data_IF_890830767691
#
_entry.id   IF_890830767691
#
_cell.length_a   1.000
_cell.length_b   1.000
_cell.length_c   1.000
_cell.angle_alpha   90.00
_cell.angle_beta   90.00
_cell.angle_gamma   90.00
#
_symmetry.space_group_name_H-M   'P 1'
#
loop_
_entity.id
_entity.type
_entity.pdbx_description
1 polymer ?
#
# COMPACT_ATOMS: atom_id res chain seq x y z
N UNK A 1 -0.09 -0.10 -0.54
CA UNK A 1 -0.25 -1.11 0.48
C UNK A 1 0.26 -2.29 1.20
N UNK A 2 0.89 -3.35 0.74
CA UNK A 2 1.82 -4.40 1.40
C UNK A 2 2.70 -3.45 2.05
N UNK A 3 3.49 -2.35 1.55
CA UNK A 3 4.36 -1.90 2.39
C UNK A 3 3.48 -0.91 3.88
N UNK A 4 2.62 -0.03 3.28
CA UNK A 4 1.87 0.38 4.66
C UNK A 4 1.72 -0.56 5.66
N UNK A 5 1.22 -1.74 5.25
CA UNK A 5 0.95 -2.75 6.63
C UNK A 5 2.25 -3.01 7.32
N UNK A 6 3.06 -3.45 6.53
CA UNK A 6 4.79 -3.67 7.42
C UNK A 6 4.99 -2.65 8.12
N UNK A 7 4.73 -1.45 7.25
CA UNK A 7 5.50 -0.24 8.05
C UNK A 7 4.30 0.11 9.47
N UNK A 8 3.02 0.00 9.28
CA UNK A 8 2.29 0.20 10.44
C UNK A 8 2.26 -0.98 11.98
N UNK A 9 3.30 -2.20 11.01
CA UNK A 9 3.41 -3.35 11.93
C UNK A 9 4.40 -3.21 12.71
N UNK A 10 5.36 -2.50 11.89
CA UNK A 10 6.71 -2.11 12.52
C UNK A 10 6.86 -0.61 13.48
N UNK A 11 5.40 -0.08 13.84
CA UNK A 11 5.10 1.51 14.64
C UNK A 11 5.45 2.28 13.89
N UNK A 12 5.03 2.22 12.96
CA UNK A 12 5.68 3.33 12.05
C UNK A 12 4.43 4.75 11.72
N UNK A 13 4.65 6.03 12.13
CA UNK A 13 3.01 6.77 11.98
C UNK A 13 2.61 6.79 10.57
N UNK A 14 1.58 7.52 10.46
CA UNK A 14 0.95 7.07 9.49
C UNK A 14 1.44 8.32 8.27
N UNK A 15 1.97 9.55 8.97
CA UNK A 15 2.52 10.47 7.90
C UNK A 15 4.09 10.32 7.42
N UNK A 16 4.31 9.28 8.25
CA UNK A 16 5.81 8.91 7.37
C UNK A 16 5.86 7.87 6.33
N UNK A 17 4.62 6.92 6.31
CA UNK A 17 3.80 6.06 5.57
C UNK A 17 3.01 6.62 4.38
N UNK A 18 2.39 7.37 4.40
CA UNK A 18 2.52 8.60 3.38
C UNK A 18 3.15 8.92 2.47
N UNK A 19 4.69 9.49 3.16
CA UNK A 19 5.88 10.17 2.84
C UNK A 19 6.51 9.04 2.22
N UNK A 20 6.25 8.12 2.66
CA UNK A 20 7.04 6.48 1.65
C UNK A 20 6.28 6.17 0.66
N UNK A 21 4.94 6.56 0.42
CA UNK A 21 3.87 5.92 -0.55
C UNK A 21 4.18 7.13 -1.75
N UNK A 22 4.27 8.75 -1.39
CA UNK A 22 4.63 9.54 -2.35
C UNK A 22 5.54 9.77 -3.05
N UNK A 23 6.69 9.04 -2.33
CA UNK A 23 7.67 9.16 -3.48
C UNK A 23 7.38 7.80 -4.33
N UNK A 24 6.83 7.01 -4.46
CA UNK A 24 6.13 5.54 -5.31
C UNK A 24 5.18 6.47 -6.85
N UNK A 25 5.17 7.35 -6.18
CA UNK A 25 4.33 8.19 -7.57
C UNK A 25 5.49 8.46 -8.64
N UNK A 26 6.48 9.19 -8.24
CA UNK A 26 7.58 9.69 -9.05
C UNK A 26 8.26 8.25 -9.54
N UNK A 27 8.68 6.88 -8.40
CA UNK A 27 9.20 6.29 -8.92
C UNK A 27 8.55 5.38 -10.34
N UNK A 28 6.93 5.13 -10.15
CA UNK A 28 6.36 4.26 -10.78
C UNK A 28 5.46 4.95 -12.23
N UNK A 29 5.84 6.15 -12.52
CA UNK A 29 4.99 6.74 -13.11
C UNK A 29 5.52 6.62 -14.61
N UNK A 30 7.09 5.97 -15.11
CA UNK A 30 6.96 5.79 -16.07
C UNK A 30 7.33 4.08 -16.22
N UNK A 31 6.25 3.29 -15.20
CA UNK A 31 5.50 1.91 -15.54
C UNK A 31 4.13 2.05 -15.74
N UNK A 32 3.12 2.99 -15.19
CA UNK A 32 2.04 3.31 -15.18
C UNK A 32 2.20 3.62 -17.09
N UNK A 33 2.81 4.92 -17.99
CA UNK A 33 2.48 4.84 -19.08
C UNK A 33 2.82 3.99 -19.98
N UNK A 34 4.26 2.80 -19.35
CA UNK A 34 4.04 2.10 -20.20
C UNK A 34 3.10 0.58 -20.18
N UNK A 35 2.20 0.50 -18.96
CA UNK A 35 1.21 0.30 -19.05
C UNK A 35 0.07 0.30 -19.40
N UNK A 36 -0.34 2.01 -19.51
CA UNK A 36 -1.30 2.11 -20.53
C UNK A 36 -1.38 2.08 -22.03
N UNK A 37 -0.11 2.74 -22.54
CA UNK A 37 0.32 1.97 -24.05
C UNK A 37 -0.07 0.65 -24.45
N UNK A 38 0.48 -0.32 -23.60
CA UNK A 38 0.29 -1.68 -23.61
C UNK A 38 -1.08 -2.44 -24.14
N UNK A 39 -1.46 -1.71 -22.72
CA UNK A 39 -3.31 -1.91 -22.50
C UNK A 39 -3.86 -1.76 -23.84
N UNK A 40 -3.52 -0.23 -24.17
CA UNK A 40 -4.18 0.15 -25.71
C UNK A 40 -3.93 -0.46 -26.53
N UNK A 41 -2.80 -0.62 -27.08
CA UNK A 41 -1.92 -1.60 -28.46
C UNK A 41 -2.57 -3.29 -28.09
N UNK A 42 -2.76 -3.60 -27.20
CA UNK A 42 -2.70 -4.93 -27.09
C UNK A 42 -4.20 -5.24 -26.80
N UNK A 43 -5.43 -4.84 -26.47
CA UNK A 43 -6.54 -5.00 -26.09
C UNK A 43 -7.37 -3.47 -26.27
N UNK A 44 -7.30 -2.43 -27.07
CA UNK A 44 -8.16 -1.28 -27.18
C UNK A 44 -8.56 -0.53 -26.16
N UNK A 45 -8.22 -1.15 -24.64
CA UNK A 45 -8.52 -0.07 -23.58
C UNK A 45 -7.91 1.12 -23.56
N UNK A 46 -8.55 2.11 -23.32
CA UNK A 46 -8.46 3.41 -23.30
C UNK A 46 -8.32 3.47 -21.66
N UNK A 47 -7.47 3.64 -20.95
CA UNK A 47 -7.02 3.44 -19.16
C UNK A 47 -6.93 4.86 -18.83
N UNK A 48 -8.15 5.54 -18.10
CA UNK A 48 -8.15 6.57 -17.06
C UNK A 48 -7.04 6.73 -16.75
N UNK A 49 -6.79 8.26 -16.32
CA UNK A 49 -5.27 8.53 -15.48
C UNK A 49 -5.32 8.07 -14.40
N UNK A 50 -6.66 8.37 -13.61
CA UNK A 50 -6.33 8.02 -12.25
C UNK A 50 -6.04 6.27 -11.79
N UNK A 51 -6.28 5.26 -12.67
CA UNK A 51 -6.09 3.87 -12.85
C UNK A 51 -4.88 3.89 -12.36
N UNK A 52 -4.11 4.23 -13.10
CA UNK A 52 -2.59 3.86 -12.36
C UNK A 52 -1.74 5.24 -12.00
N UNK A 53 -2.51 5.47 -10.74
CA UNK A 53 -1.97 6.61 -9.92
C UNK A 53 -1.62 6.34 -8.68
N UNK A 54 -0.85 6.94 -8.05
CA UNK A 54 -0.19 6.34 -6.65
C UNK A 54 -0.65 7.57 -5.67
N UNK A 55 -1.95 8.48 -5.86
CA UNK A 55 -2.27 9.60 -5.15
C UNK A 55 -2.30 9.63 -4.10
N UNK A 56 -1.73 10.18 -3.50
CA UNK A 56 -1.66 10.49 -1.54
C UNK A 56 -2.92 10.34 -0.79
N UNK A 57 -3.95 10.66 -1.59
CA UNK A 57 -5.46 10.72 -0.95
C UNK A 57 -5.72 9.09 -0.96
N UNK A 58 -5.32 8.36 -2.01
CA UNK A 58 -5.82 6.94 -1.94
C UNK A 58 -5.24 6.15 -0.29
N UNK A 59 -3.84 6.65 0.01
CA UNK A 59 -3.23 6.31 0.91
C UNK A 59 -3.96 6.47 2.10
N UNK A 60 -4.49 7.77 2.26
CA UNK A 60 -4.61 8.29 3.63
C UNK A 60 -6.29 7.65 3.60
N UNK A 61 -6.99 6.86 2.94
CA UNK A 61 -8.13 6.89 2.89
C UNK A 61 -8.22 5.14 3.21
N UNK A 62 -7.18 4.54 2.28
CA UNK A 62 -6.92 3.26 3.31
C UNK A 62 -6.33 3.09 4.47
N UNK A 63 -5.42 3.97 4.99
CA UNK A 63 -4.80 4.13 6.26
C UNK A 63 -6.17 4.65 7.04
N UNK A 64 -7.04 5.33 7.02
CA UNK A 64 -8.29 5.79 7.56
C UNK A 64 -9.10 4.11 7.79
N UNK A 65 -9.83 3.73 6.74
CA UNK A 65 -10.29 2.89 6.39
C UNK A 65 -9.61 1.43 7.59
N UNK A 66 -8.44 1.35 7.35
CA UNK A 66 -7.85 0.06 8.37
C UNK A 66 -8.17 0.40 10.01
N UNK A 67 -7.56 1.68 10.61
CA UNK A 67 -7.66 2.48 11.71
C UNK A 67 -9.16 2.08 12.14
N UNK A 68 -10.09 2.47 11.48
CA UNK A 68 -11.60 3.06 11.49
C UNK A 68 -12.08 1.13 12.03
N UNK A 69 -11.48 0.08 10.91
CA UNK A 69 -12.57 -1.11 10.95
C UNK A 69 -11.95 -2.01 12.18
N UNK A 70 -10.31 -2.03 12.07
CA UNK A 70 -9.58 -2.95 12.63
C UNK A 70 -9.10 -1.88 13.86
N UNK A 71 -8.29 -0.51 13.44
CA UNK A 71 -7.21 -0.18 14.41
C UNK A 71 -6.33 -0.38 14.19
N UNK A 72 -5.96 -1.46 14.22
CA UNK A 72 -4.56 -1.29 13.77
C UNK A 72 -3.79 -2.61 12.22
N UNK A 73 -2.63 -2.75 12.16
CA UNK A 73 -2.40 -3.37 10.94
C UNK A 73 -2.47 -5.10 11.50
N UNK A 74 -1.99 -5.40 13.11
CA UNK A 74 -1.59 -6.04 13.71
C UNK A 74 -3.07 -7.03 13.65
N UNK A 75 -4.20 -6.54 14.45
CA UNK A 75 -5.44 -6.46 14.08
C UNK A 75 -5.62 -7.50 12.71
N UNK A 76 -5.88 -6.17 11.51
CA UNK A 76 -6.14 -6.68 10.36
C UNK A 76 -5.63 -8.18 9.89
N UNK A 77 -3.95 -8.27 10.29
CA UNK A 77 -3.43 -9.39 9.70
C UNK A 77 -4.42 -10.75 10.33
N UNK A 78 -4.44 -10.79 11.83
CA UNK A 78 -5.49 -11.55 12.93
C UNK A 78 -6.55 -12.00 12.05
N UNK A 79 -7.03 -11.05 11.65
CA UNK A 79 -8.93 -11.40 10.87
C UNK A 79 -8.55 -11.48 9.62
N UNK A 80 -7.46 -11.09 8.93
CA UNK A 80 -7.20 -11.93 8.02
C UNK A 80 -6.66 -13.34 7.59
N UNK A 81 -6.57 -14.00 9.48
CA UNK A 81 -6.14 -15.81 9.50
C UNK A 81 -4.72 -15.64 9.37
N UNK A 82 -3.73 -14.60 8.71
CA UNK A 82 -2.53 -15.01 9.24
C UNK A 82 -2.33 -15.08 11.17
N UNK A 83 -0.92 -15.81 11.09
CA UNK A 83 -1.24 -16.90 12.72
C UNK A 83 -0.20 -15.68 13.44
N UNK A 84 -0.35 -15.65 14.68
CA UNK A 84 0.08 -14.83 15.83
C UNK A 84 1.38 -15.15 15.41
N UNK A 85 2.13 -16.73 15.27
CA UNK A 85 3.55 -16.58 15.52
C UNK A 85 3.92 -15.90 14.27
N UNK A 86 3.44 -16.07 12.80
CA UNK A 86 3.98 -15.19 11.74
C UNK A 86 4.09 -13.78 11.76
N UNK A 87 3.16 -13.42 12.05
CA UNK A 87 3.44 -11.42 12.41
C UNK A 87 4.87 -11.62 14.04
N UNK A 88 4.50 -12.19 14.52
CA UNK A 88 5.78 -11.97 15.71
C UNK A 88 7.14 -12.05 15.11
N UNK A 89 6.96 -12.99 14.29
CA UNK A 89 8.52 -13.39 13.61
C UNK A 89 8.23 -11.83 12.30
N UNK A 90 7.26 -11.52 11.49
CA UNK A 90 7.99 -10.14 10.36
C UNK A 90 8.06 -8.99 11.58
N UNK A 91 7.37 -9.04 12.98
CA UNK A 91 7.79 -7.50 13.83
C UNK A 91 9.00 -7.86 14.01
N UNK A 92 10.29 -8.84 14.56
CA UNK A 92 11.44 -9.22 14.90
C UNK A 92 11.97 -9.01 13.77
N UNK A 93 11.98 -9.12 12.20
CA UNK A 93 12.75 -8.61 11.28
C UNK A 93 12.45 -7.44 11.32
N UNK A 94 11.43 -6.66 11.31
CA UNK A 94 11.69 -4.89 11.16
C UNK A 94 11.94 -3.90 12.60
N UNK A 95 11.87 -4.50 13.05
CA UNK A 95 12.21 -3.14 14.83
C UNK A 95 13.73 -4.36 14.78
N UNK A 96 14.91 -3.85 14.57
CA UNK A 96 16.01 -4.21 14.63
C UNK A 96 16.37 -3.59 16.51
#
# INVERSE_FOLDING_TARGET
MTAMLLLNLAGVDSETILVDYEVTESNMHTVFEKQKVMLKEKYGIDVPDCAFSSERFQMEMAIGYLEKKWGDAEKYLLDAAVSEEDIRIVKSMLVG
#
